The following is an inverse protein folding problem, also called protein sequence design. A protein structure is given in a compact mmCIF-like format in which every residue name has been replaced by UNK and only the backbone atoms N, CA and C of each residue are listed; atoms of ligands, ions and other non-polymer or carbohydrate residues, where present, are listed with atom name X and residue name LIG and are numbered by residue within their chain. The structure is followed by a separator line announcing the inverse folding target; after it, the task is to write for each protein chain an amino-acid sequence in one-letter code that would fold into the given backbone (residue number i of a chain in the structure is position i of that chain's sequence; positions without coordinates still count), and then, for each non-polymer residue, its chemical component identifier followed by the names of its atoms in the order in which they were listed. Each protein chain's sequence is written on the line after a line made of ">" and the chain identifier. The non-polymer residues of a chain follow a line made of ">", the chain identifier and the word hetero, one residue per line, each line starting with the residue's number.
data_IF_156771923733
#
_entry.id   IF_156771923733
#
_cell.length_a   1.000
_cell.length_b   1.000
_cell.length_c   1.000
_cell.angle_alpha   90.00
_cell.angle_beta   90.00
_cell.angle_gamma   90.00
#
_symmetry.space_group_name_H-M   'P 1'
#
loop_
_entity.id
_entity.type
_entity.pdbx_description
1 polymer ?
#
# COMPACT_ATOMS: atom_id res chain seq x y z
N UNK A 1 -25.60 -9.11 -11.80
CA UNK A 1 -24.82 -10.15 -11.74
C UNK A 1 -23.59 -9.03 -10.94
N UNK A 2 -22.89 -9.82 -9.73
CA UNK A 2 -22.28 -9.48 -8.79
C UNK A 2 -20.98 -9.56 -9.45
N UNK A 3 -20.44 -8.34 -9.87
CA UNK A 3 -19.64 -7.70 -10.32
C UNK A 3 -18.28 -8.73 -9.75
N UNK A 4 -17.10 -9.90 -10.49
CA UNK A 4 -16.33 -10.45 -10.59
C UNK A 4 -15.29 -9.75 -10.03
N UNK A 5 -14.95 -9.11 -8.22
CA UNK A 5 -13.96 -8.58 -7.92
C UNK A 5 -12.45 -8.73 -8.51
N UNK A 6 -11.71 -8.24 -8.81
CA UNK A 6 -10.14 -8.49 -9.78
C UNK A 6 -9.74 -9.15 -8.37
N UNK A 7 -9.69 -8.89 -7.09
CA UNK A 7 -9.14 -9.53 -6.15
C UNK A 7 -9.60 -11.16 -6.00
N UNK A 8 -10.79 -11.49 -6.36
CA UNK A 8 -11.55 -13.13 -6.10
C UNK A 8 -9.76 -14.08 -6.60
N UNK A 9 -9.91 -15.07 -5.61
CA UNK A 9 -8.61 -15.94 -5.70
C UNK A 9 -7.18 -15.77 -5.48
N UNK A 10 -7.52 -14.44 -4.96
CA UNK A 10 -5.66 -13.33 -4.92
C UNK A 10 -5.27 -14.05 -4.07
N UNK A 11 -4.00 -14.58 -4.21
CA UNK A 11 -3.02 -14.73 -2.79
C UNK A 11 -2.32 -13.30 -2.22
N UNK A 12 -2.84 -13.05 -1.02
CA UNK A 12 -2.62 -11.63 -0.51
C UNK A 12 -1.82 -12.17 1.13
N UNK A 13 -0.56 -11.45 1.17
CA UNK A 13 -0.10 -11.16 2.98
C UNK A 13 -0.39 -10.23 3.42
N UNK A 14 -0.71 -10.25 4.58
CA UNK A 14 -0.69 -9.48 5.65
C UNK A 14 -0.16 -9.17 6.15
N UNK A 15 0.61 -8.62 7.08
CA UNK A 15 1.87 -8.17 7.87
C UNK A 15 1.76 -7.46 8.99
N UNK A 16 1.33 -7.53 10.51
CA UNK A 16 0.77 -6.23 11.07
C UNK A 16 0.98 -6.93 12.71
N UNK A 17 1.74 -5.96 13.51
CA UNK A 17 1.69 -6.88 14.64
C UNK A 17 0.48 -6.74 15.72
N UNK A 18 -0.41 -5.60 15.13
CA UNK A 18 -1.84 -6.26 15.78
C UNK A 18 -2.72 -6.88 15.37
N UNK A 19 -3.50 -8.33 16.07
CA UNK A 19 -3.88 -9.21 15.89
C UNK A 19 -5.13 -9.10 15.09
N UNK A 20 -6.01 -7.13 16.03
CA UNK A 20 -6.97 -7.24 15.55
C UNK A 20 -7.56 -6.49 13.92
N UNK A 21 -6.01 -5.92 13.57
CA UNK A 21 -5.84 -5.42 12.37
C UNK A 21 -5.87 -6.81 11.14
N UNK A 22 -5.25 -7.79 11.26
CA UNK A 22 -4.77 -9.28 10.62
C UNK A 22 -6.09 -9.78 10.41
N UNK A 23 -6.94 -9.84 11.24
CA UNK A 23 -8.04 -10.30 11.66
C UNK A 23 -9.31 -9.74 10.42
N UNK A 24 -9.39 -7.65 11.04
CA UNK A 24 -10.39 -7.45 9.89
C UNK A 24 -9.92 -7.31 8.76
N UNK A 25 -7.91 -6.83 8.52
CA UNK A 25 -8.27 -6.99 7.16
C UNK A 25 -8.50 -8.76 6.18
N UNK A 26 -8.14 -9.49 6.62
CA UNK A 26 -8.74 -10.98 6.39
C UNK A 26 -10.35 -10.81 5.64
N UNK A 27 -11.33 -10.28 7.00
CA UNK A 27 -12.41 -10.30 6.75
C UNK A 27 -12.97 -9.36 5.67
N UNK A 28 -12.07 -8.30 5.60
CA UNK A 28 -12.44 -7.58 4.42
C UNK A 28 -12.58 -8.23 3.21
N UNK A 29 -11.52 -9.22 3.04
CA UNK A 29 -10.96 -10.07 1.90
C UNK A 29 -11.13 -11.55 1.72
N UNK A 30 -11.94 -11.66 2.69
CA UNK A 30 -12.73 -12.72 2.45
C UNK A 30 -13.29 -13.57 1.25
N UNK A 31 -13.00 -13.02 -0.11
CA UNK A 31 -12.88 -13.03 -1.34
C UNK A 31 -11.29 -14.01 -1.86
N UNK A 32 -10.68 -13.88 -0.93
CA UNK A 32 -8.95 -13.72 -1.35
C UNK A 32 -8.30 -15.03 -0.24
N UNK A 33 -7.43 -15.36 -0.92
CA UNK A 33 -6.63 -16.60 -0.07
C UNK A 33 -5.58 -15.39 0.88
N UNK A 34 -5.78 -15.29 2.32
CA UNK A 34 -4.98 -14.36 3.16
C UNK A 34 -4.02 -14.75 4.00
N UNK A 35 -2.75 -15.13 3.78
CA UNK A 35 -1.76 -15.03 5.01
C UNK A 35 -1.90 -14.18 5.09
N UNK A 36 -1.38 -14.60 6.93
CA UNK A 36 -1.03 -13.46 8.03
C UNK A 36 -0.06 -13.88 8.53
N UNK A 37 0.77 -12.61 8.58
CA UNK A 37 2.15 -12.68 9.81
C UNK A 37 1.78 -11.26 10.89
N UNK A 38 2.24 -11.47 12.03
CA UNK A 38 2.43 -10.87 13.45
C UNK A 38 3.76 -10.31 13.78
N UNK A 39 4.81 -10.87 12.81
CA UNK A 39 6.16 -10.58 13.23
C UNK A 39 7.39 -10.54 11.72
N UNK A 40 7.96 -9.21 11.61
CA UNK A 40 9.30 -9.63 10.50
C UNK A 40 10.11 -11.23 10.27
N UNK A 41 10.22 -11.98 11.17
CA UNK A 41 10.71 -13.27 10.91
C UNK A 41 9.71 -14.07 10.00
N UNK A 42 8.58 -14.03 10.42
CA UNK A 42 7.31 -14.92 10.09
C UNK A 42 7.37 -14.54 8.59
N UNK A 43 7.05 -12.75 8.11
CA UNK A 43 6.57 -12.56 7.21
C UNK A 43 7.91 -12.41 6.26
N UNK A 44 8.88 -12.63 6.66
CA UNK A 44 10.20 -13.03 5.65
C UNK A 44 10.00 -14.57 5.30
N UNK A 45 9.96 -14.56 6.24
CA UNK A 45 9.52 -16.32 5.55
C UNK A 45 8.71 -16.76 4.31
N UNK A 46 7.60 -16.08 4.51
CA UNK A 46 6.49 -16.46 3.35
C UNK A 46 6.85 -15.43 2.49
N UNK A 47 7.47 -14.50 2.31
CA UNK A 47 8.02 -13.18 1.18
C UNK A 47 8.75 -14.56 0.60
N UNK A 48 9.64 -15.10 1.25
CA UNK A 48 10.74 -15.79 0.65
C UNK A 48 10.24 -17.41 -0.22
N UNK A 49 9.08 -17.54 0.59
CA UNK A 49 8.44 -19.31 0.43
C UNK A 49 7.33 -19.36 -0.33
N UNK A 50 6.56 -18.04 -0.95
CA UNK A 50 5.26 -17.95 -1.76
C UNK A 50 5.40 -16.87 -3.16
N UNK A 51 4.25 -16.96 -3.50
CA UNK A 51 4.17 -15.78 -4.65
C UNK A 51 3.13 -15.54 -4.53
N UNK A 52 3.21 -13.70 -3.85
CA UNK A 52 2.23 -12.99 -3.51
C UNK A 52 1.55 -12.18 -5.33
N UNK A 53 -0.03 -11.75 -4.71
CA UNK A 53 -0.44 -10.99 -5.74
C UNK A 53 0.06 -9.83 -5.08
N UNK A 54 -0.66 -9.48 -4.15
CA UNK A 54 -0.41 -8.35 -3.05
C UNK A 54 0.42 -8.58 -1.86
N UNK A 55 1.39 -8.01 -1.28
CA UNK A 55 1.89 -7.79 0.12
C UNK A 55 1.55 -6.31 0.68
N UNK A 56 0.47 -6.43 1.76
CA UNK A 56 0.06 -5.38 2.68
C UNK A 56 1.12 -5.20 3.69
N UNK A 57 1.91 -4.19 4.43
CA UNK A 57 2.59 -3.69 5.02
C UNK A 57 2.17 -2.92 6.07
N UNK A 58 2.14 -3.01 7.51
CA UNK A 58 2.53 -2.21 8.56
C UNK A 58 4.20 -1.32 8.26
N UNK A 59 4.39 -0.13 9.21
CA UNK A 59 5.53 0.47 9.04
C UNK A 59 6.34 0.03 10.90
N UNK A 60 5.43 0.11 11.93
CA UNK A 60 6.20 0.68 13.17
C UNK A 60 5.20 -0.44 13.61
N UNK A 61 6.07 -1.84 13.98
CA UNK A 61 5.85 -3.18 14.26
C UNK A 61 6.81 -4.13 14.12
N UNK A 62 6.86 -4.25 12.60
CA UNK A 62 7.25 -5.35 11.60
C UNK A 62 8.27 -4.78 10.78
N UNK A 63 8.93 -3.88 11.12
CA UNK A 63 10.25 -3.35 10.19
C UNK A 63 9.99 -3.39 8.87
N UNK A 64 8.81 -2.57 8.63
CA UNK A 64 8.09 -2.50 7.25
C UNK A 64 8.91 -2.61 6.39
N UNK A 65 9.51 -1.32 6.47
CA UNK A 65 10.59 -1.18 5.35
C UNK A 65 11.44 -1.63 4.57
N UNK A 66 11.98 -3.29 5.19
CA UNK A 66 12.87 -3.95 5.10
C UNK A 66 12.07 -4.77 4.51
N UNK A 67 11.08 -5.49 4.91
CA UNK A 67 9.66 -6.51 4.03
C UNK A 67 9.51 -5.24 2.90
N UNK A 68 9.55 -4.42 2.57
CA UNK A 68 8.74 -3.76 1.88
C UNK A 68 10.47 -3.95 0.64
N UNK A 69 11.52 -3.57 0.83
CA UNK A 69 12.42 -3.69 0.35
C UNK A 69 12.58 -5.17 -0.36
N UNK A 70 12.41 -6.48 0.50
CA UNK A 70 12.34 -8.05 0.10
C UNK A 70 10.95 -8.07 -0.78
N UNK A 71 9.84 -7.66 -0.38
CA UNK A 71 8.69 -7.53 -1.15
C UNK A 71 8.95 -7.57 -3.02
N UNK A 72 9.49 -5.98 -2.53
CA UNK A 72 9.53 -5.43 -4.17
C UNK A 72 11.31 -6.00 -5.26
N UNK A 73 11.94 -6.58 -4.49
CA UNK A 73 12.91 -6.96 -4.78
C UNK A 73 12.16 -8.75 -5.61
N UNK A 74 11.50 -9.20 -4.78
CA UNK A 74 10.66 -10.29 -5.48
C UNK A 74 9.86 -10.15 -6.10
N UNK A 75 9.99 -9.02 -6.71
CA UNK A 75 8.75 -8.33 -7.83
C UNK A 75 7.23 -8.13 -7.46
N UNK A 76 7.25 -7.98 -6.12
CA UNK A 76 5.11 -8.47 -5.55
C UNK A 76 5.05 -7.08 -5.46
N UNK A 77 4.17 -6.56 -5.60
CA UNK A 77 3.13 -5.32 -5.40
C UNK A 77 3.27 -4.95 -3.75
N UNK A 78 3.36 -4.11 -3.49
CA UNK A 78 3.56 -3.68 -2.00
C UNK A 78 3.03 -2.36 -1.91
N UNK A 79 1.72 -2.80 -0.70
CA UNK A 79 0.92 -2.16 -0.42
C UNK A 79 0.98 -1.84 1.08
N UNK A 80 1.76 -0.33 1.57
CA UNK A 80 1.71 0.33 3.12
C UNK A 80 0.30 0.48 3.97
N UNK A 81 0.20 -0.17 4.56
CA UNK A 81 -1.22 -0.11 5.45
C UNK A 81 -0.71 0.53 7.06
N UNK A 82 -0.76 1.92 7.74
CA UNK A 82 0.11 2.17 9.22
C UNK A 82 -0.91 3.30 9.42
N UNK A 83 -0.94 3.11 10.90
CA UNK A 83 -1.76 4.32 11.63
C UNK A 83 -0.67 5.15 11.85
N UNK A 84 0.61 4.82 12.55
CA UNK A 84 1.35 5.63 12.87
C UNK A 84 2.52 6.87 12.49
N UNK A 85 2.85 5.80 11.16
CA UNK A 85 4.00 6.74 10.15
C UNK A 85 3.03 7.23 9.34
N UNK A 86 1.87 7.71 9.05
CA UNK A 86 1.32 8.50 8.28
C UNK A 86 1.79 10.05 8.26
N UNK A 87 3.17 10.43 7.41
CA UNK A 87 4.03 11.50 7.70
C UNK A 87 5.12 11.67 6.00
N UNK A 88 4.63 12.83 5.59
CA UNK A 88 5.50 13.00 4.28
C UNK A 88 6.96 12.07 4.47
N UNK A 89 7.50 11.96 5.34
CA UNK A 89 8.84 11.65 5.02
C UNK A 89 8.61 9.60 5.10
N UNK A 90 7.66 9.29 5.39
CA UNK A 90 7.53 7.75 5.75
C UNK A 90 6.54 7.57 3.95
N UNK A 91 5.67 8.46 3.86
CA UNK A 91 5.44 8.18 2.05
C UNK A 91 6.37 8.20 1.11
N UNK A 92 7.14 9.11 1.31
CA UNK A 92 8.08 9.69 0.51
C UNK A 92 9.10 8.34 0.13
N UNK A 93 9.47 7.94 1.53
CA UNK A 93 10.45 6.20 1.82
C UNK A 93 9.82 5.49 1.17
N UNK A 94 8.67 5.19 1.36
CA UNK A 94 7.65 3.85 0.34
C UNK A 94 7.97 4.05 -1.43
N UNK A 95 7.44 5.32 -1.25
CA UNK A 95 7.40 5.80 -3.07
C UNK A 95 8.92 5.07 -3.28
N UNK A 96 9.98 5.70 -2.69
CA UNK A 96 11.27 5.59 -3.45
C UNK A 96 11.77 4.02 -3.30
N UNK A 97 10.96 3.05 -2.21
CA UNK A 97 11.22 1.75 -2.36
C UNK A 97 10.28 0.80 -3.19
N UNK A 98 9.83 1.29 -3.73
CA UNK A 98 8.62 0.68 -4.81
C UNK A 98 7.39 0.16 -4.26
N UNK A 99 6.92 0.47 -3.23
CA UNK A 99 5.90 0.54 -2.59
C UNK A 99 4.33 0.98 -3.99
N UNK A 100 3.50 0.69 -4.15
CA UNK A 100 2.52 0.70 -5.12
C UNK A 100 1.57 1.97 -4.60
N UNK A 101 1.64 1.49 -3.22
CA UNK A 101 0.44 2.55 -2.52
C UNK A 101 0.75 2.90 -0.98
N UNK A 102 0.08 3.47 -0.34
CA UNK A 102 0.27 3.87 1.14
C UNK A 102 -1.05 4.52 1.70
N UNK A 103 -1.57 3.48 2.66
CA UNK A 103 -2.85 3.74 2.98
C UNK A 103 -3.19 3.72 4.71
N UNK A 104 -3.50 5.23 5.22
CA UNK A 104 -3.55 5.14 6.13
C UNK A 104 -4.45 4.15 7.09
N UNK A 105 -4.71 3.32 8.05
CA UNK A 105 -5.35 2.59 8.64
C UNK A 105 -6.66 3.47 9.36
N UNK A 106 -6.62 4.19 9.11
CA UNK A 106 -7.65 4.99 9.07
C UNK A 106 -9.13 5.05 7.65
N UNK A 107 -8.39 4.27 6.82
CA UNK A 107 -8.85 3.98 5.58
C UNK A 107 -8.79 2.56 5.00
N UNK A 108 -8.74 2.15 6.19
CA UNK A 108 -9.08 0.12 5.90
C UNK A 108 -10.55 -0.07 5.45
N UNK A 109 -11.29 0.62 5.84
CA UNK A 109 -12.73 0.55 5.06
C UNK A 109 -13.10 0.14 3.84
N UNK A 110 -12.13 1.25 2.96
CA UNK A 110 -12.18 1.13 1.72
C UNK A 110 -11.07 0.68 1.29
N UNK A 111 -10.44 -0.49 1.83
CA UNK A 111 -9.35 -1.48 1.46
C UNK A 111 -9.24 -1.98 0.46
N UNK A 112 -10.51 -2.85 -0.08
CA UNK A 112 -10.93 -3.88 -1.07
C UNK A 112 -10.66 -2.33 -2.46
N UNK A 113 -11.67 -1.15 -2.56
CA UNK A 113 -11.24 -0.81 -3.72
C UNK A 113 -9.68 -0.02 -3.69
N UNK A 114 -9.07 0.50 -2.69
CA UNK A 114 -8.17 0.29 -2.97
C UNK A 114 -6.92 -0.94 -3.80
N UNK A 115 -6.84 -1.73 -3.25
CA UNK A 115 -6.22 -3.09 -4.06
C UNK A 115 -7.02 -3.57 -5.21
N UNK A 116 -8.07 -3.22 -5.46
CA UNK A 116 -8.43 -3.72 -6.47
C UNK A 116 -8.06 -2.45 -7.53
N UNK A 117 -7.46 -1.61 -7.41
CA UNK A 117 -6.94 -0.33 -8.16
C UNK A 117 -5.12 -1.17 -8.27
N UNK A 118 -4.70 -1.18 -7.36
CA UNK A 118 -3.70 -1.45 -7.26
C UNK A 118 -3.43 -3.17 -8.48
N UNK A 119 -4.44 -3.72 -8.54
CA UNK A 119 -4.88 -5.11 -9.68
C UNK A 119 -4.86 -4.34 -10.78
N UNK A 120 -5.60 -3.29 -10.74
CA UNK A 120 -6.14 -2.85 -12.85
C UNK A 120 -5.03 -1.87 -12.67
N UNK A 121 -4.24 -1.25 -12.35
CA UNK A 121 -3.08 0.13 -12.41
C UNK A 121 -1.54 -0.69 -11.74
N UNK A 122 -0.63 -0.18 -12.90
CA UNK A 122 0.69 -0.34 -12.49
C UNK A 122 1.80 0.48 -12.55
N UNK A 123 2.40 0.74 -10.93
CA UNK A 123 3.30 1.72 -10.83
C UNK A 123 2.86 2.79 -10.89
N UNK A 124 3.13 3.58 -11.73
CA UNK A 124 2.82 5.46 -11.44
C UNK A 124 1.18 5.69 -11.54
N UNK A 125 0.82 5.01 -12.35
CA UNK A 125 -1.64 5.17 -12.06
C UNK A 125 -1.20 4.82 -11.32
N UNK A 126 -1.36 3.73 -9.86
CA UNK A 126 -1.53 3.39 -8.92
C UNK A 126 -1.13 4.98 -8.42
N UNK A 127 -0.16 5.39 -8.04
CA UNK A 127 -0.30 6.39 -7.28
C UNK A 127 -0.69 8.26 -7.89
N UNK A 128 -1.23 8.26 -9.22
CA UNK A 128 -2.24 8.89 -9.10
C UNK A 128 -3.66 8.73 -8.65
N UNK A 129 -4.15 7.40 -8.80
CA UNK A 129 -5.65 7.22 -8.24
C UNK A 129 -5.33 7.21 -6.95
N UNK A 130 -4.16 7.17 -6.30
CA UNK A 130 -4.17 7.04 -4.94
C UNK A 130 -4.12 8.94 -4.21
N UNK A 131 -3.40 9.80 -4.83
CA UNK A 131 -3.26 11.51 -4.73
C UNK A 131 -5.07 12.08 -5.42
N UNK A 132 -5.47 11.37 -6.07
CA UNK A 132 -6.75 11.52 -6.50
C UNK A 132 -7.93 11.08 -5.42
N UNK A 133 -7.67 10.09 -4.46
CA UNK A 133 -8.47 9.90 -3.50
C UNK A 133 -8.27 10.29 -2.01
N UNK A 134 -7.04 10.45 -2.10
CA UNK A 134 -6.75 10.92 -0.58
C UNK A 134 -6.06 12.04 -0.58
N UNK A 135 -6.10 12.39 -1.34
CA UNK A 135 -5.34 14.62 -1.82
C UNK A 135 -5.32 15.07 -0.94
N UNK A 136 -7.14 15.39 -0.80
CA UNK A 136 -7.34 15.90 0.43
C UNK A 136 -7.16 15.99 2.11
N UNK A 137 -7.24 14.35 2.19
CA UNK A 137 -6.45 13.70 3.38
C UNK A 137 -5.03 13.83 3.61
N UNK A 138 -3.85 13.81 2.67
CA UNK A 138 -3.00 14.06 3.10
C UNK A 138 -2.85 16.02 3.07
N UNK A 139 -3.62 16.80 2.32
CA UNK A 139 -3.35 18.34 2.57
C UNK A 139 -3.69 18.18 3.73
N UNK A 140 -4.75 17.86 4.12
CA UNK A 140 -5.42 18.03 6.08
C UNK A 140 -4.13 17.69 6.83
N UNK A 141 -4.07 16.35 6.91
CA UNK A 141 -2.41 15.90 7.62
C UNK A 141 -1.10 16.74 7.53
N UNK A 142 -0.91 17.25 6.61
CA UNK A 142 0.53 17.21 5.82
C UNK A 142 0.71 18.71 5.82
N UNK A 143 -0.72 19.63 5.42
CA UNK A 143 -0.73 20.99 4.82
C UNK A 143 -0.96 21.06 3.61
N UNK A 144 -1.74 21.83 2.86
CA UNK A 144 -1.63 21.97 1.60
C UNK A 144 -0.75 22.18 0.47
N UNK A 145 0.50 22.63 0.68
CA UNK A 145 1.55 23.32 0.66
C UNK A 145 2.36 21.96 0.81
N UNK A 146 2.53 21.00 1.56
CA UNK A 146 3.58 19.60 1.70
C UNK A 146 4.13 19.52 0.46
N UNK A 147 3.60 18.93 -0.64
CA UNK A 147 4.03 18.83 -1.98
C UNK A 147 5.24 19.74 -2.30
N UNK A 148 4.71 21.24 -2.36
CA UNK A 148 5.73 22.23 -3.29
C UNK A 148 6.85 21.99 -1.93
N UNK A 149 7.04 21.97 -0.84
CA UNK A 149 7.92 22.23 0.47
C UNK A 149 9.21 21.12 0.09
N UNK A 150 8.30 20.15 -0.88
CA UNK A 150 9.63 19.24 -0.82
C UNK A 150 9.62 18.86 -2.57
N UNK A 151 11.22 19.27 -3.11
CA UNK A 151 11.85 19.07 -4.47
C UNK A 151 10.93 17.28 -4.90
N UNK A 152 11.03 16.13 -3.56
CA UNK A 152 10.68 14.76 -4.58
C UNK A 152 9.47 14.99 -5.16
N UNK A 153 8.59 15.60 -3.79
CA UNK A 153 7.35 15.74 -4.08
C UNK A 153 6.39 16.31 -5.22
N UNK A 154 7.19 17.83 -5.53
CA UNK A 154 7.07 18.53 -6.77
C UNK A 154 7.14 17.97 -8.13
N UNK A 155 8.19 17.14 -7.85
CA UNK A 155 8.76 16.47 -9.08
C UNK A 155 7.70 15.24 -9.55
N UNK A 156 7.66 14.70 -8.63
CA UNK A 156 6.63 13.31 -8.41
C UNK A 156 5.59 13.76 -9.19
N UNK A 157 4.64 14.71 -8.63
CA UNK A 157 3.13 15.15 -8.94
C UNK A 157 3.63 15.87 -10.18
N UNK A 158 4.47 16.16 -11.08
CA UNK A 158 4.71 16.82 -12.46
C UNK A 158 4.97 15.50 -13.01
N UNK A 159 5.78 14.82 -12.46
CA UNK A 159 5.66 13.71 -13.70
C UNK A 159 4.31 12.74 -13.52
N UNK A 160 3.34 12.71 -12.55
CA UNK A 160 1.35 11.75 -12.80
C UNK A 160 0.80 12.56 -13.51
N UNK A 161 1.11 14.00 -13.73
CA UNK A 161 0.36 14.43 -14.58
C UNK A 161 0.59 14.59 -16.18
N UNK A 162 1.88 14.38 -16.17
CA UNK A 162 2.64 14.26 -17.85
C UNK A 162 1.72 13.04 -18.19
N UNK A 163 1.55 11.86 -17.40
CA UNK A 163 1.28 10.59 -18.05
C UNK A 163 -0.28 10.11 -17.97
N UNK A 164 -1.85 11.11 -17.82
CA UNK A 164 -2.53 11.17 -17.78
C UNK A 164 -3.23 11.77 -18.93
N UNK A 165 -2.19 12.12 -19.75
CA UNK A 165 -2.27 13.38 -21.27
C UNK A 165 -2.21 12.14 -22.88
N UNK A 166 -1.63 10.95 -22.28
CA UNK A 166 -1.11 9.75 -23.79
C UNK A 166 -1.89 8.75 -23.58
#
# INVERSE_FOLDING_TARGET
>A
MASDSPLRDKLILIVDDEPDVLETVAELLDMCQVHKAADYDTALQYILSYTYDIVILDIMGVNGFELLRNAVTRGFPAVMLTAYAVTPVALKKSIKLGAVSFLPKEKMPELVAYLEDVIVSTGKASWARLFDKLGIYFDNRFGSDWKRKDRFFEAFEKELQKKTQD
#
